data_IF_538286723769
#
_entry.id   IF_538286723769
#
_cell.length_a   1.000
_cell.length_b   1.000
_cell.length_c   1.000
_cell.angle_alpha   90.00
_cell.angle_beta   90.00
_cell.angle_gamma   90.00
#
_symmetry.space_group_name_H-M   'P 1'
#
loop_
_entity.id
_entity.type
_entity.pdbx_description
1 polymer ?
#
# COMPACT_ATOMS: atom_id res chain seq x y z
N UNK A 1 8.34 19.95 -33.95
CA UNK A 1 7.63 18.19 -33.23
C UNK A 1 6.55 17.87 -34.91
N UNK A 2 6.91 16.26 -34.78
CA UNK A 2 5.76 15.66 -35.72
C UNK A 2 4.73 15.23 -34.96
N UNK A 3 3.36 15.02 -35.76
CA UNK A 3 2.31 14.99 -35.21
C UNK A 3 2.47 13.53 -34.51
N UNK A 4 3.27 12.54 -34.95
CA UNK A 4 3.82 11.21 -34.19
C UNK A 4 4.43 11.45 -32.61
N UNK A 5 5.28 12.63 -32.70
CA UNK A 5 5.57 12.93 -31.51
C UNK A 5 4.90 13.38 -30.26
N UNK A 6 4.00 14.48 -30.75
CA UNK A 6 2.71 15.01 -30.30
C UNK A 6 2.13 13.73 -29.62
N UNK A 7 1.35 13.02 -30.53
CA UNK A 7 0.50 11.65 -30.09
C UNK A 7 1.32 10.74 -28.69
N UNK A 8 2.93 10.74 -29.26
CA UNK A 8 3.64 10.41 -27.58
C UNK A 8 3.30 10.79 -26.82
N UNK A 9 3.74 12.04 -26.73
CA UNK A 9 3.83 12.85 -25.57
C UNK A 9 2.13 12.97 -24.29
N UNK A 10 1.28 12.86 -25.18
CA UNK A 10 0.34 12.36 -24.95
C UNK A 10 -0.30 11.56 -24.42
N UNK A 11 -0.23 10.11 -25.28
CA UNK A 11 0.03 8.89 -24.23
C UNK A 11 0.61 9.12 -22.89
N UNK A 12 1.53 9.58 -22.77
CA UNK A 12 2.72 9.38 -21.89
C UNK A 12 2.25 10.40 -20.53
N UNK A 13 1.71 11.29 -20.85
CA UNK A 13 1.09 12.24 -19.91
C UNK A 13 0.09 11.48 -19.57
N UNK A 14 -1.19 10.99 -20.26
CA UNK A 14 -2.50 10.13 -19.92
C UNK A 14 -2.05 9.15 -18.91
N UNK A 15 -0.97 8.37 -19.10
CA UNK A 15 -0.50 7.36 -18.17
C UNK A 15 0.11 7.72 -17.03
N UNK A 16 0.91 8.55 -17.08
CA UNK A 16 1.05 9.58 -15.80
C UNK A 16 -0.26 9.94 -14.57
N UNK A 17 -1.41 10.85 -15.73
CA UNK A 17 -2.10 11.33 -15.14
C UNK A 17 -3.23 10.17 -14.28
N UNK A 18 -3.13 8.84 -14.82
CA UNK A 18 -3.79 7.60 -14.34
C UNK A 18 -3.14 7.23 -13.40
N UNK A 19 -2.03 6.93 -13.27
CA UNK A 19 -0.80 6.35 -11.94
C UNK A 19 -1.01 7.60 -10.72
N UNK A 20 -1.16 8.65 -10.90
CA UNK A 20 -1.32 9.80 -9.91
C UNK A 20 -2.39 9.43 -9.59
N UNK A 21 -3.36 10.02 -10.24
CA UNK A 21 -5.10 9.12 -9.52
C UNK A 21 -4.90 8.00 -9.18
N UNK A 22 -4.52 7.22 -9.13
CA UNK A 22 -4.58 5.73 -8.30
C UNK A 22 -3.61 6.26 -6.64
N UNK A 23 -2.63 7.01 -6.57
CA UNK A 23 -2.06 7.42 -5.98
C UNK A 23 -2.58 8.17 -4.49
N UNK A 24 -3.36 9.10 -5.12
CA UNK A 24 -3.99 10.08 -4.65
C UNK A 24 -5.49 9.34 -3.84
N UNK A 25 -5.92 8.31 -4.52
CA UNK A 25 -7.07 7.58 -3.84
C UNK A 25 -7.41 6.93 -2.27
N UNK A 26 -7.76 7.60 -1.83
CA UNK A 26 -8.47 6.82 0.12
C UNK A 26 -8.48 5.61 0.26
N UNK A 27 -9.52 5.31 -1.02
CA UNK A 27 -9.72 3.56 -1.18
C UNK A 27 -9.66 2.92 -2.15
N UNK A 28 -8.80 2.06 -2.27
CA UNK A 28 -8.64 1.48 -3.30
C UNK A 28 -9.23 -0.15 -3.50
N UNK A 29 -9.21 -0.68 -4.66
CA UNK A 29 -10.06 -2.08 -5.16
C UNK A 29 -9.16 -2.79 -5.49
N UNK A 30 -9.44 -4.06 -5.10
CA UNK A 30 -8.59 -5.22 -4.99
C UNK A 30 -7.90 -4.89 -6.29
N UNK A 31 -7.71 -4.73 -7.38
CA UNK A 31 -6.65 -4.26 -8.50
C UNK A 31 -6.10 -3.30 -8.11
N UNK A 32 -6.31 -2.20 -7.05
CA UNK A 32 -5.17 -1.70 -7.26
C UNK A 32 -4.37 -1.74 -5.93
N UNK A 33 -4.63 -2.38 -4.84
CA UNK A 33 -4.15 -3.36 -4.16
C UNK A 33 -3.04 -4.25 -4.38
N UNK A 34 -2.98 -4.74 -5.67
CA UNK A 34 -2.24 -5.89 -5.80
C UNK A 34 -1.23 -5.09 -6.66
N UNK A 35 -1.55 -4.16 -7.34
CA UNK A 35 -0.40 -3.09 -7.69
C UNK A 35 0.13 -2.23 -7.04
N UNK A 36 -0.36 -1.78 -5.89
CA UNK A 36 0.01 -0.92 -5.05
C UNK A 36 1.00 -1.31 -3.86
N UNK A 37 0.76 -2.75 -3.51
CA UNK A 37 1.26 -3.72 -2.27
C UNK A 37 2.75 -4.85 -3.29
N UNK A 38 2.83 -4.49 -4.65
CA UNK A 38 3.15 -5.47 -5.84
C UNK A 38 2.86 -6.49 -5.55
N UNK A 39 2.02 -7.31 -4.91
CA UNK A 39 1.75 -8.91 -4.80
C UNK A 39 0.24 -9.43 -5.96
N UNK A 40 0.67 -10.80 -5.87
CA UNK A 40 -0.62 -11.80 -6.70
C UNK A 40 -1.63 -11.50 -6.16
N UNK A 41 -2.57 -12.07 -7.30
CA UNK A 41 -4.07 -12.37 -6.67
C UNK A 41 -3.95 -13.22 -5.87
N UNK A 42 -3.61 -14.35 -5.92
CA UNK A 42 -4.11 -15.38 -5.09
C UNK A 42 -3.12 -14.91 -3.54
N UNK A 43 -2.11 -14.04 -3.33
CA UNK A 43 -1.72 -13.60 -2.27
C UNK A 43 -2.53 -13.20 -1.31
N UNK A 44 -2.97 -11.86 -2.39
CA UNK A 44 -4.08 -11.28 -1.46
C UNK A 44 -5.73 -11.76 -1.93
N UNK A 45 -5.90 -12.68 -1.82
CA UNK A 45 -6.92 -13.77 -1.46
C UNK A 45 -6.66 -14.66 -0.23
N UNK A 46 -5.71 -14.78 -0.79
CA UNK A 46 -5.19 -15.74 0.97
C UNK A 46 -5.51 -14.84 1.99
N UNK A 47 -4.82 -13.76 1.99
CA UNK A 47 -4.79 -12.52 3.23
C UNK A 47 -6.07 -12.14 3.33
N UNK A 48 -7.19 -11.67 2.43
CA UNK A 48 -8.34 -11.82 2.72
C UNK A 48 -9.23 -12.73 3.25
N UNK A 49 -9.16 -13.68 2.73
CA UNK A 49 -9.71 -14.92 2.91
C UNK A 49 -9.63 -15.32 4.53
N UNK A 50 -7.83 -14.89 5.28
CA UNK A 50 -7.70 -15.29 6.19
C UNK A 50 -8.12 -14.43 7.31
N UNK A 51 -8.36 -13.00 6.68
CA UNK A 51 -8.93 -11.75 7.59
C UNK A 51 -6.86 -11.61 8.65
N UNK A 52 -6.25 -11.49 7.78
CA UNK A 52 -5.13 -11.42 7.69
C UNK A 52 -4.58 -9.56 7.48
N UNK A 53 -5.50 -8.75 5.91
CA UNK A 53 -5.09 -7.55 5.88
C UNK A 53 -6.78 -7.19 5.94
N UNK A 54 -6.43 -5.80 6.34
CA UNK A 54 -7.55 -4.84 6.81
C UNK A 54 -8.93 -4.91 5.40
N UNK A 55 -9.67 -5.20 4.83
CA UNK A 55 -9.86 -4.73 3.97
C UNK A 55 -12.00 -4.49 4.35
N UNK A 56 -13.00 -3.86 3.35
CA UNK A 56 -14.03 -3.55 3.37
C UNK A 56 -14.87 -4.22 2.52
N UNK A 57 -16.37 -4.74 2.68
CA UNK A 57 -16.72 -5.72 1.88
C UNK A 57 -18.59 -5.05 1.59
N UNK A 58 -18.70 -3.52 1.92
CA UNK A 58 -19.72 -3.16 1.09
C UNK A 58 -21.22 -3.64 1.14
N UNK A 59 -20.82 -4.26 -0.49
CA UNK A 59 -21.71 -5.12 -1.71
C UNK A 59 -21.39 -6.77 -1.39
N UNK A 60 -22.10 -7.75 -1.92
CA UNK A 60 -21.48 -8.89 -2.73
C UNK A 60 -20.67 -9.07 -3.67
N UNK A 61 -19.47 -9.21 -3.37
CA UNK A 61 -18.90 -9.66 -4.11
C UNK A 61 -17.44 -8.79 -4.69
N UNK A 62 -17.75 -7.11 -4.09
CA UNK A 62 -16.44 -6.30 -3.99
C UNK A 62 -15.42 -5.67 -2.60
N UNK A 63 -14.43 -6.14 -2.96
CA UNK A 63 -13.34 -5.75 -1.57
C UNK A 63 -13.11 -4.61 -1.92
N UNK A 64 -12.81 -3.40 -0.73
CA UNK A 64 -12.26 -2.05 -0.68
C UNK A 64 -11.11 -2.34 0.09
N UNK A 65 -10.00 -1.08 0.37
CA UNK A 65 -9.50 -1.31 0.97
C UNK A 65 -8.98 0.03 1.60
N UNK A 66 -8.69 0.98 2.72
CA UNK A 66 -8.35 2.01 3.01
C UNK A 66 -7.02 2.27 2.79
N UNK A 67 -6.97 3.06 1.78
CA UNK A 67 -4.98 3.59 2.19
C UNK A 67 -4.09 3.77 3.55
N UNK A 68 -5.36 4.42 4.38
CA UNK A 68 -4.53 4.51 5.63
C UNK A 68 -4.38 3.05 6.52
N UNK A 69 -5.15 2.14 6.35
CA UNK A 69 -5.13 1.23 7.06
C UNK A 69 -4.26 0.15 6.34
N UNK A 70 -4.56 0.39 5.44
CA UNK A 70 -3.20 -0.33 4.22
C UNK A 70 -1.62 -0.06 5.28
N UNK A 71 -1.82 1.38 4.97
CA UNK A 71 -0.04 1.89 5.61
C UNK A 71 0.55 1.86 7.40
N UNK A 72 -0.72 1.10 7.91
CA UNK A 72 -0.58 1.14 9.16
C UNK A 72 -0.49 -0.46 9.40
N UNK A 73 -1.42 -1.35 8.97
CA UNK A 73 -0.79 -2.96 8.68
C UNK A 73 0.48 -3.17 8.12
N UNK A 74 1.32 -2.33 7.19
CA UNK A 74 2.65 -2.29 6.75
C UNK A 74 3.47 -2.46 7.50
N UNK A 75 3.10 -1.06 8.98
CA UNK A 75 3.89 -1.07 9.96
C UNK A 75 4.18 -2.13 11.02
N UNK A 76 2.82 -2.27 11.32
CA UNK A 76 2.65 -3.46 12.43
C UNK A 76 2.84 -4.98 11.42
N UNK A 77 3.11 -4.96 10.54
CA UNK A 77 4.02 -6.00 10.32
C UNK A 77 5.32 -6.17 9.95
N UNK A 78 6.05 -4.53 10.28
CA UNK A 78 7.54 -4.71 10.07
C UNK A 78 8.29 -5.73 11.20
N UNK A 79 9.10 -6.80 10.29
CA UNK A 79 10.12 -7.02 11.00
C UNK A 79 11.48 -6.54 11.83
N UNK A 80 11.22 -6.52 13.24
CA UNK A 80 12.65 -6.12 13.93
C UNK A 80 14.04 -5.94 13.65
N UNK A 81 14.67 -5.32 13.17
CA UNK A 81 16.02 -6.06 13.36
C UNK A 81 16.72 -5.86 14.29
N UNK A 82 17.81 -6.46 14.48
CA UNK A 82 18.97 -6.37 15.68
C UNK A 82 18.76 -5.01 15.95
N UNK A 83 19.08 -3.68 15.35
CA UNK A 83 19.14 -2.56 15.34
C UNK A 83 18.17 -1.86 16.16
N UNK A 84 16.73 -2.48 15.60
CA UNK A 84 15.97 -2.01 16.27
C UNK A 84 15.71 -2.42 17.77
N UNK A 85 16.39 -3.47 17.94
CA UNK A 85 15.94 -4.37 19.47
C UNK A 85 16.95 -3.64 20.54
N UNK A 86 18.01 -2.81 20.03
CA UNK A 86 19.04 -2.73 20.46
C UNK A 86 18.47 -0.81 20.68
N UNK A 87 17.94 -0.37 19.83
CA UNK A 87 16.78 0.90 20.22
C UNK A 87 15.84 1.05 21.49
N UNK A 88 15.20 -0.45 20.86
CA UNK A 88 14.18 -0.43 22.33
C UNK A 88 15.04 -0.51 23.44
N UNK A 89 15.91 -1.48 23.61
CA UNK A 89 16.61 -1.34 24.73
C UNK A 89 17.37 -0.28 25.14
N UNK A 90 17.92 0.75 24.64
CA UNK A 90 18.65 2.19 25.13
C UNK A 90 17.35 2.91 25.11
N UNK A 91 16.49 3.12 25.17
CA UNK A 91 15.32 3.59 25.54
C UNK A 91 14.74 3.40 26.07
N UNK A 92 14.60 2.16 27.31
CA UNK A 92 14.02 2.00 28.10
C UNK A 92 14.77 1.83 29.04
N UNK A 93 16.28 2.18 28.80
CA UNK A 93 17.24 2.38 30.01
C UNK A 93 17.26 3.79 30.24
N UNK A 94 17.01 5.19 29.57
CA UNK A 94 16.89 6.44 29.73
C UNK A 94 15.85 6.72 30.33
N UNK A 95 14.57 5.98 30.27
CA UNK A 95 13.28 6.30 30.88
C UNK A 95 13.37 5.88 32.43
N UNK A 96 14.14 4.95 32.63
CA UNK A 96 14.50 4.49 34.11
C UNK A 96 15.19 5.49 34.96
N UNK A 97 16.03 6.59 34.22
CA UNK A 97 16.68 7.26 35.13
C UNK A 97 15.87 8.73 35.54
N UNK A 98 15.31 8.82 34.84
CA UNK A 98 14.23 9.80 35.52
C UNK A 98 13.42 9.56 36.84
#
# INVERSE_FOLDING_TARGET
MTQVQLQQELNEIKKLLKDNFINSKDVLTSNEVLKYLNISYSLLSKLTSAGLIPFYKPTNGLLFFFRSELHDWIKENKIYSEKDAENLLKNHRTNKKA
#
